data_IF_487038348148
#
_entry.id   IF_487038348148
#
_cell.length_a   1.000
_cell.length_b   1.000
_cell.length_c   1.000
_cell.angle_alpha   90.00
_cell.angle_beta   90.00
_cell.angle_gamma   90.00
#
_symmetry.space_group_name_H-M   'P 1'
#
loop_
_entity.id
_entity.type
_entity.pdbx_description
1 polymer ?
#
# COMPACT_ATOMS: atom_id res chain seq x y z
N UNK A 1 3.27 -1.25 -0.02
CA UNK A 1 1.57 -1.07 -0.38
C UNK A 1 1.43 -2.15 1.36
N UNK A 2 0.19 -1.51 1.57
CA UNK A 2 -0.67 -2.21 2.60
C UNK A 2 -1.89 -2.41 2.23
N UNK A 3 -2.63 -3.59 2.63
CA UNK A 3 -3.75 -4.22 2.11
C UNK A 3 -4.93 -3.21 2.12
N UNK A 4 -5.31 -3.10 0.85
CA UNK A 4 -6.39 -2.09 1.09
C UNK A 4 -8.00 -2.82 0.63
N UNK A 5 -8.98 -1.84 1.29
CA UNK A 5 -10.02 -2.43 2.03
C UNK A 5 -10.71 -0.87 1.36
N UNK A 6 -11.12 -1.07 0.56
CA UNK A 6 -12.23 0.42 0.10
C UNK A 6 -13.52 0.09 0.84
N UNK A 7 -14.41 0.55 0.72
CA UNK A 7 -16.15 0.81 1.06
C UNK A 7 -16.47 -0.69 1.51
N UNK A 8 -16.90 -0.95 0.35
CA UNK A 8 -17.49 -2.87 1.22
C UNK A 8 -16.81 -4.13 1.41
N UNK A 9 -15.62 -3.99 0.30
CA UNK A 9 -14.69 -4.13 0.56
C UNK A 9 -14.19 -4.84 2.14
N UNK A 10 -14.23 -3.91 2.83
CA UNK A 10 -14.04 -4.07 4.60
C UNK A 10 -14.91 -4.82 5.12
N UNK A 11 -16.31 -5.00 4.79
CA UNK A 11 -17.23 -5.79 5.53
C UNK A 11 -16.90 -7.13 4.95
N UNK A 12 -16.90 -7.49 3.73
CA UNK A 12 -16.62 -8.45 2.62
C UNK A 12 -15.28 -9.41 3.58
N UNK A 13 -14.20 -8.32 4.15
CA UNK A 13 -12.91 -8.94 4.55
C UNK A 13 -13.31 -9.39 5.95
N UNK A 14 -13.94 -8.35 6.55
CA UNK A 14 -14.48 -9.24 7.36
C UNK A 14 -15.16 -10.51 8.12
N UNK A 15 -15.92 -10.38 7.26
CA UNK A 15 -17.09 -11.49 7.26
C UNK A 15 -16.24 -12.95 6.61
N UNK A 16 -15.34 -12.71 6.03
CA UNK A 16 -14.19 -14.40 5.45
C UNK A 16 -13.62 -14.51 6.11
N UNK A 17 -12.85 -13.38 6.94
CA UNK A 17 -11.85 -13.27 8.74
C UNK A 17 -12.76 -14.31 9.70
N UNK A 18 -13.82 -13.86 9.85
CA UNK A 18 -14.84 -14.31 11.20
C UNK A 18 -15.02 -15.52 10.58
N UNK A 19 -15.69 -16.19 9.09
CA UNK A 19 -15.63 -17.51 8.70
C UNK A 19 -14.31 -18.38 8.94
N UNK A 20 -13.42 -18.25 8.43
CA UNK A 20 -11.90 -18.44 7.93
C UNK A 20 -11.23 -19.14 9.35
N UNK A 21 -11.11 -17.72 10.01
CA UNK A 21 -9.76 -17.79 11.20
C UNK A 21 -10.60 -16.64 11.91
N UNK A 22 -11.51 -17.08 12.78
CA UNK A 22 -12.61 -16.47 13.81
C UNK A 22 -11.65 -15.84 14.54
N UNK A 23 -10.56 -16.97 15.44
CA UNK A 23 -9.80 -16.44 16.59
C UNK A 23 -8.72 -15.26 16.35
N UNK A 24 -8.43 -15.05 15.02
CA UNK A 24 -7.43 -14.03 14.52
C UNK A 24 -7.95 -13.27 14.06
N UNK A 25 -9.44 -12.78 13.91
CA UNK A 25 -10.11 -11.97 12.98
C UNK A 25 -10.37 -10.53 13.62
N UNK A 26 -10.18 -10.47 14.92
CA UNK A 26 -9.70 -9.24 15.96
C UNK A 26 -8.44 -8.68 16.10
N UNK A 27 -7.76 -9.62 15.98
CA UNK A 27 -6.25 -9.02 15.79
C UNK A 27 -5.71 -8.40 14.80
N UNK A 28 -6.57 -9.31 13.81
CA UNK A 28 -5.99 -8.60 11.99
C UNK A 28 -6.05 -7.45 11.75
N UNK A 29 -7.66 -7.28 12.18
CA UNK A 29 -8.33 -6.36 12.00
C UNK A 29 -7.42 -4.69 13.14
N UNK A 30 -7.33 -4.99 14.06
CA UNK A 30 -6.75 -4.32 14.95
C UNK A 30 -5.56 -3.86 14.01
N UNK A 31 -4.43 -4.56 14.03
CA UNK A 31 -3.22 -4.37 13.40
C UNK A 31 -3.69 -3.65 11.93
N UNK A 32 -4.52 -3.56 11.36
CA UNK A 32 -4.84 -2.76 10.12
C UNK A 32 -5.24 -1.38 10.57
N UNK A 33 -6.42 -1.30 11.80
CA UNK A 33 -6.21 -0.08 12.21
C UNK A 33 -5.23 0.82 12.55
N UNK A 34 -4.48 0.14 13.09
CA UNK A 34 -3.24 0.91 13.83
C UNK A 34 -2.36 1.42 12.76
N UNK A 35 -2.04 0.43 11.77
CA UNK A 35 -1.29 0.95 10.54
C UNK A 35 -1.87 2.01 10.01
N UNK A 36 -2.84 2.95 10.25
CA UNK A 36 -3.90 3.80 9.12
C UNK A 36 -3.79 4.70 10.04
N UNK A 37 -3.54 4.90 11.53
CA UNK A 37 -3.43 5.75 12.82
C UNK A 37 -4.99 6.03 12.87
N UNK A 38 -5.76 4.66 13.54
CA UNK A 38 -6.88 4.25 14.38
C UNK A 38 -8.18 4.31 13.06
N UNK A 39 -8.18 4.65 12.07
CA UNK A 39 -9.21 4.60 11.06
C UNK A 39 -8.96 3.60 10.13
N UNK A 40 -10.32 3.02 9.77
CA UNK A 40 -9.96 1.80 8.62
C UNK A 40 -10.00 2.38 6.91
N UNK A 41 -9.91 3.09 7.16
CA UNK A 41 -9.50 3.69 5.63
C UNK A 41 -9.14 5.21 5.88
N UNK A 42 -8.20 5.44 4.83
CA UNK A 42 -7.53 7.15 4.43
C UNK A 42 -7.43 6.97 3.38
N UNK A 43 -7.63 8.21 2.42
CA UNK A 43 -7.66 8.65 1.09
C UNK A 43 -6.24 9.17 0.96
N UNK A 44 -5.94 9.64 1.68
CA UNK A 44 -4.90 10.62 1.76
C UNK A 44 -3.69 9.50 0.69
N UNK A 45 -3.08 10.84 -0.66
CA UNK A 45 -2.21 9.92 -1.20
C UNK A 45 -0.96 9.26 -1.09
N UNK A 46 -0.35 10.63 0.38
CA UNK A 46 0.81 10.38 0.78
C UNK A 46 0.86 9.36 1.99
N UNK A 47 -0.16 9.18 2.73
CA UNK A 47 0.09 8.25 3.77
C UNK A 47 -1.01 6.86 3.65
N UNK A 48 -1.65 6.92 2.32
CA UNK A 48 -2.40 5.86 1.61
C UNK A 48 -1.07 4.18 1.64
N UNK A 49 -0.05 4.59 1.13
CA UNK A 49 0.94 3.72 0.44
C UNK A 49 1.46 3.13 1.64
N UNK A 50 2.20 3.73 2.22
CA UNK A 50 3.61 3.96 3.47
C UNK A 50 2.55 3.40 4.49
N UNK A 51 1.37 3.60 5.27
CA UNK A 51 0.55 3.43 6.45
C UNK A 51 1.24 4.06 7.51
N UNK A 52 1.10 4.28 8.55
CA UNK A 52 1.44 5.24 9.89
C UNK A 52 1.54 4.39 11.10
N UNK A 53 2.44 4.59 12.09
CA UNK A 53 2.79 3.60 13.16
C UNK A 53 3.41 3.42 13.20
N UNK A 54 3.56 2.12 14.38
CA UNK A 54 4.85 1.26 14.72
C UNK A 54 4.62 0.27 13.94
N UNK A 55 3.57 -0.36 13.69
CA UNK A 55 3.40 -1.76 12.33
C UNK A 55 3.73 -1.31 11.37
N UNK A 56 3.65 -0.28 10.96
CA UNK A 56 3.86 -0.05 9.32
C UNK A 56 5.42 0.03 9.41
N UNK A 57 6.10 1.03 10.12
CA UNK A 57 8.06 1.16 10.31
C UNK A 57 8.68 -0.51 10.58
N UNK A 58 7.58 -0.90 11.58
CA UNK A 58 7.89 -2.46 11.82
C UNK A 58 8.46 -3.63 10.55
N UNK A 59 7.23 -3.32 9.76
CA UNK A 59 6.75 -3.96 8.36
C UNK A 59 7.93 -3.43 7.24
N UNK A 60 8.52 -2.08 7.47
CA UNK A 60 9.21 -1.40 6.56
C UNK A 60 10.52 -2.42 6.61
N UNK A 61 11.11 -2.05 7.81
CA UNK A 61 12.13 -2.77 8.37
C UNK A 61 12.07 -4.11 8.16
N UNK A 62 11.51 -5.08 8.30
CA UNK A 62 11.40 -6.31 8.09
C UNK A 62 11.45 -6.62 6.02
N UNK A 63 11.04 -5.52 5.54
CA UNK A 63 11.54 -5.27 4.09
C UNK A 63 13.04 -4.68 3.58
N UNK A 64 12.93 -4.20 4.18
CA UNK A 64 14.56 -3.18 4.03
C UNK A 64 16.05 -4.28 4.64
N UNK A 65 15.70 -5.05 5.58
CA UNK A 65 16.58 -6.34 6.36
C UNK A 65 16.35 -7.53 4.89
N UNK A 66 15.28 -7.79 4.27
CA UNK A 66 15.22 -8.54 3.43
C UNK A 66 15.89 -8.52 1.92
N UNK A 67 15.42 -7.24 1.57
CA UNK A 67 16.01 -6.53 0.40
C UNK A 67 17.80 -6.76 0.59
N UNK A 68 18.44 -6.30 1.53
CA UNK A 68 19.82 -6.24 1.64
C UNK A 68 20.13 -7.51 2.09
N UNK A 69 19.64 -8.80 2.44
CA UNK A 69 20.04 -10.19 2.31
C UNK A 69 19.94 -10.67 1.11
N UNK A 70 18.99 -10.55 0.24
CA UNK A 70 18.23 -10.74 -1.01
C UNK A 70 19.31 -10.47 -2.35
N UNK A 71 20.21 -9.17 -2.09
CA UNK A 71 20.76 -8.20 -2.75
C UNK A 71 19.76 -7.01 -3.63
N UNK A 72 18.47 -7.26 -2.98
CA UNK A 72 17.77 -6.38 -4.24
C UNK A 72 17.53 -4.86 -3.76
N UNK A 73 17.36 -3.72 -4.73
CA UNK A 73 17.19 -2.71 -4.34
C UNK A 73 18.08 -2.06 -3.62
N UNK A 74 19.49 -2.29 -4.28
CA UNK A 74 20.50 -1.94 -4.17
C UNK A 74 20.74 -0.64 -5.32
N UNK A 75 19.98 -0.19 -6.01
CA UNK A 75 20.45 0.78 -7.04
C UNK A 75 19.26 1.40 -7.56
N UNK A 76 18.94 2.67 -7.50
CA UNK A 76 17.93 2.93 -7.88
C UNK A 76 18.42 3.92 -9.01
N UNK A 77 17.45 3.14 -10.26
CA UNK A 77 17.74 3.05 -11.92
C UNK A 77 17.26 4.93 -11.64
N UNK A 78 18.44 5.74 -12.66
CA UNK A 78 17.95 6.69 -13.62
C UNK A 78 17.02 6.19 -14.45
N UNK A 79 15.97 6.74 -14.37
CA UNK A 79 14.73 6.92 -14.99
C UNK A 79 15.55 8.19 -16.48
N UNK A 80 15.56 7.40 -18.10
CA UNK A 80 15.81 8.70 -18.79
C UNK A 80 14.26 8.94 -19.58
N UNK A 81 14.67 10.66 -19.01
CA UNK A 81 13.44 11.59 -18.87
C UNK A 81 13.03 11.83 -20.21
N UNK A 82 14.67 11.98 -21.17
CA UNK A 82 14.54 12.62 -22.23
C UNK A 82 13.03 12.45 -23.45
N UNK A 83 12.62 11.67 -23.22
CA UNK A 83 11.60 10.60 -24.19
C UNK A 83 10.62 10.88 -23.57
N UNK A 84 10.14 11.92 -22.46
CA UNK A 84 8.81 11.93 -21.97
C UNK A 84 8.22 13.48 -22.68
N UNK A 85 7.72 13.44 -22.91
CA UNK A 85 6.69 14.25 -23.98
C UNK A 85 5.40 14.68 -23.27
N UNK A 86 4.99 16.06 -21.75
CA UNK A 86 3.99 15.78 -21.49
C UNK A 86 2.51 16.20 -22.39
N UNK A 87 1.83 15.10 -22.76
CA UNK A 87 0.72 15.82 -23.16
C UNK A 87 -0.29 16.92 -23.06
N UNK A 88 -0.52 17.81 -24.80
CA UNK A 88 -0.75 18.67 -24.76
C UNK A 88 -2.46 18.82 -24.00
N UNK A 89 -2.88 19.22 -22.85
CA UNK A 89 -4.91 19.49 -22.56
C UNK A 89 -5.50 19.61 -23.33
N UNK A 90 -5.02 20.24 -24.49
CA UNK A 90 -5.89 19.77 -25.90
C UNK A 90 -5.88 19.43 -26.47
N UNK A 91 -4.79 18.26 -26.70
CA UNK A 91 -4.63 17.01 -27.86
C UNK A 91 -5.49 15.97 -27.80
N UNK A 92 -6.55 15.91 -28.48
CA UNK A 92 -7.50 14.84 -28.50
C UNK A 92 -6.24 13.74 -28.82
N UNK A 93 -6.21 12.46 -28.47
CA UNK A 93 -5.62 11.51 -28.47
C UNK A 93 -4.73 10.89 -30.08
N UNK A 94 -3.70 11.78 -30.39
CA UNK A 94 -2.75 11.40 -31.95
C UNK A 94 -3.08 9.82 -31.91
N UNK A 95 -3.87 9.20 -32.32
CA UNK A 95 -3.55 8.37 -33.08
C UNK A 95 -3.00 8.04 -33.72
N UNK A 96 -2.03 7.44 -34.36
CA UNK A 96 -0.61 7.42 -34.86
C UNK A 96 0.05 9.25 -35.25
#
# INVERSE_FOLDING_TARGET
VLIRLPHELKALFKDWLAEHYPLRADHVMSVIRQMRGGKEYDSDFATRHSGTGNYAELLQKRFDIACRRLGLNQERAMLETKLFSRPDPSAQMKLF
#
